data_IF_448492701551
#
_entry.id   IF_448492701551
#
_cell.length_a   1.000
_cell.length_b   1.000
_cell.length_c   1.000
_cell.angle_alpha   90.00
_cell.angle_beta   90.00
_cell.angle_gamma   90.00
#
_symmetry.space_group_name_H-M   'P 1'
#
loop_
_entity.id
_entity.type
_entity.pdbx_description
1 polymer ?
#
# COMPACT_ATOMS: atom_id res chain seq x y z
N UNK A 1 1.91 13.90 14.84
CA UNK A 1 0.17 13.28 14.90
C UNK A 1 0.33 12.48 13.43
N UNK A 2 0.65 11.06 13.35
CA UNK A 2 0.30 10.32 11.77
C UNK A 2 -1.66 10.32 11.42
N UNK A 3 -1.34 10.82 10.76
CA UNK A 3 -3.09 10.50 9.71
C UNK A 3 -3.70 9.37 10.08
N UNK A 4 -4.27 9.56 11.41
CA UNK A 4 -4.78 8.10 11.88
C UNK A 4 -5.88 7.88 10.75
N UNK A 5 -5.66 6.94 10.21
CA UNK A 5 -6.73 6.38 9.52
C UNK A 5 -7.08 5.28 10.57
N UNK A 6 -8.67 5.60 11.01
CA UNK A 6 -9.14 4.76 11.62
C UNK A 6 -9.53 3.41 10.90
N UNK A 7 -10.33 3.29 9.85
CA UNK A 7 -10.49 2.38 9.68
C UNK A 7 -9.72 1.69 8.02
N UNK A 8 -8.92 1.43 8.21
CA UNK A 8 -8.21 0.66 7.22
C UNK A 8 -8.34 -0.42 6.36
N UNK A 9 -9.53 -1.10 6.77
CA UNK A 9 -10.61 -2.12 6.06
C UNK A 9 -11.05 -1.35 5.14
N UNK A 10 -11.80 -0.41 5.28
CA UNK A 10 -12.61 0.93 3.84
C UNK A 10 -11.54 0.99 3.05
N UNK A 11 -10.30 0.89 3.15
CA UNK A 11 -9.20 1.14 2.26
C UNK A 11 -9.17 0.13 1.38
N UNK A 12 -8.84 -1.03 1.85
CA UNK A 12 -9.11 -2.20 0.90
C UNK A 12 -9.79 -1.66 -0.43
N UNK A 13 -8.97 -2.93 -1.64
CA UNK A 13 -9.95 -2.52 -2.98
C UNK A 13 -9.93 -0.92 -3.56
N UNK A 14 -9.32 0.04 -2.84
CA UNK A 14 -9.09 1.70 -3.01
C UNK A 14 -8.03 1.85 -3.37
N UNK A 15 -8.00 2.97 -4.36
CA UNK A 15 -6.75 3.33 -5.31
C UNK A 15 -5.51 3.55 -4.24
N UNK A 16 -4.34 3.44 -4.57
CA UNK A 16 -3.33 3.84 -4.04
C UNK A 16 -2.44 5.18 -4.88
N UNK A 17 -2.45 6.36 -4.52
CA UNK A 17 -1.78 7.32 -5.21
C UNK A 17 -0.34 7.57 -4.44
N UNK A 18 0.61 7.88 -5.04
CA UNK A 18 1.91 8.27 -4.94
C UNK A 18 1.78 9.93 -4.22
N UNK A 19 3.02 10.53 -3.03
CA UNK A 19 2.79 12.09 -2.94
C UNK A 19 3.08 13.05 -4.08
N UNK A 20 3.19 12.40 -5.24
CA UNK A 20 3.50 13.53 -6.24
C UNK A 20 1.76 12.94 -7.37
N UNK A 21 1.01 12.20 -6.52
CA UNK A 21 -0.94 12.00 -7.69
C UNK A 21 -0.32 10.51 -8.56
N UNK A 22 0.62 10.35 -8.90
CA UNK A 22 1.14 8.65 -9.34
C UNK A 22 0.00 7.73 -8.85
N UNK A 23 -0.65 7.05 -9.51
CA UNK A 23 -1.61 5.91 -9.62
C UNK A 23 -0.31 4.68 -9.02
N UNK A 24 -0.32 4.08 -8.30
CA UNK A 24 0.57 2.82 -7.66
C UNK A 24 -0.01 1.87 -7.81
N UNK A 25 -1.15 1.59 -7.32
CA UNK A 25 -2.18 0.49 -7.91
C UNK A 25 -3.13 0.41 -6.45
N UNK A 26 -3.66 -0.27 -6.01
CA UNK A 26 -5.09 -0.82 -5.45
C UNK A 26 -4.69 -1.48 -4.24
N UNK A 27 -5.07 -1.17 -2.88
CA UNK A 27 -4.88 -1.91 -1.59
C UNK A 27 -5.25 -2.98 -1.78
N UNK A 28 -4.69 -4.25 -1.36
CA UNK A 28 -5.14 -5.62 -1.55
C UNK A 28 -5.54 -5.91 -0.36
N UNK A 29 -4.80 -6.00 0.47
CA UNK A 29 -4.95 -6.25 1.85
C UNK A 29 -4.25 -5.40 3.18
N UNK A 30 -4.38 -5.40 4.35
CA UNK A 30 -3.73 -4.95 5.25
C UNK A 30 -3.83 -5.65 6.63
N UNK A 31 -2.67 -5.31 6.66
CA UNK A 31 -1.45 -5.82 8.17
C UNK A 31 -1.79 -4.48 9.70
N UNK A 32 -1.36 -5.30 10.65
CA UNK A 32 -0.88 -4.63 11.75
C UNK A 32 -0.47 -3.34 11.23
N UNK A 33 0.24 -3.71 10.85
CA UNK A 33 1.42 -2.44 10.60
C UNK A 33 1.89 -1.85 9.24
N UNK A 34 1.76 -1.95 7.87
CA UNK A 34 1.86 -2.08 6.87
C UNK A 34 0.05 -2.38 5.90
N UNK A 35 0.41 -2.02 4.80
CA UNK A 35 -0.96 -1.78 3.69
C UNK A 35 -0.17 -2.71 2.37
N UNK A 36 -0.72 -3.75 1.78
CA UNK A 36 -0.29 -4.34 0.77
C UNK A 36 -1.26 -3.46 -0.21
N UNK A 37 -0.47 -3.46 -1.09
CA UNK A 37 -1.09 -2.60 -2.33
C UNK A 37 -0.05 -3.55 -3.88
N UNK A 38 -0.96 -3.67 -4.81
CA UNK A 38 -0.93 -4.44 -6.20
C UNK A 38 -1.19 -3.76 -6.90
N UNK A 39 -0.33 -3.30 -8.22
CA UNK A 39 -0.78 -3.04 -8.83
C UNK A 39 -1.20 -3.25 -10.07
N UNK A 40 -2.05 -2.51 -11.14
CA UNK A 40 -2.94 -3.02 -12.10
C UNK A 40 -2.31 -4.49 -12.82
N UNK A 41 -3.72 -5.80 -12.34
CA UNK A 41 -2.85 -6.89 -13.27
C UNK A 41 -2.33 -8.05 -12.22
N UNK A 42 -2.04 -7.48 -10.82
CA UNK A 42 -1.31 -8.07 -9.78
C UNK A 42 -0.03 -8.65 -10.04
N UNK A 43 0.35 -8.34 -11.29
CA UNK A 43 2.15 -8.38 -11.13
C UNK A 43 2.96 -7.72 -10.25
N UNK A 44 3.04 -6.83 -9.72
CA UNK A 44 3.70 -7.01 -8.60
C UNK A 44 3.18 -6.08 -7.22
N UNK A 45 3.74 -6.23 -5.78
CA UNK A 45 3.01 -6.27 -4.68
C UNK A 45 3.91 -5.49 -3.95
N UNK A 46 3.18 -4.14 -2.97
CA UNK A 46 4.03 -3.37 -2.53
C UNK A 46 3.49 -3.23 -1.10
N UNK A 47 4.99 -3.93 0.14
CA UNK A 47 4.68 -3.92 1.06
C UNK A 47 4.79 -2.71 1.82
N UNK A 48 3.63 -1.64 2.28
CA UNK A 48 3.93 0.00 2.65
C UNK A 48 3.23 -0.09 4.11
N UNK A 49 4.49 0.71 4.65
CA UNK A 49 4.82 0.58 6.07
C UNK A 49 2.88 1.55 5.99
N UNK A 50 2.48 1.83 7.23
CA UNK A 50 1.19 2.92 7.50
C UNK A 50 1.74 3.98 7.92
N UNK A 51 2.63 4.13 8.45
CA UNK A 51 3.28 5.63 8.50
C UNK A 51 4.26 6.69 7.05
N UNK A 52 4.02 5.33 6.04
CA UNK A 52 4.45 6.33 5.44
C UNK A 52 3.22 6.60 4.39
N UNK A 53 1.95 6.50 4.38
CA UNK A 53 0.41 7.16 4.12
C UNK A 53 0.64 7.94 5.02
N UNK A 54 0.05 9.17 3.69
CA UNK A 54 -0.69 10.64 3.86
C UNK A 54 -1.69 10.91 4.61
N UNK A 55 -2.75 9.81 4.24
CA UNK A 55 -3.90 9.77 4.25
C UNK A 55 -5.21 9.28 3.28
N UNK A 56 -6.46 9.15 3.51
CA UNK A 56 -7.32 8.26 2.82
C UNK A 56 -8.52 9.50 2.86
N UNK A 57 -8.90 9.31 2.06
CA UNK A 57 -10.00 10.99 1.55
C UNK A 57 -10.91 10.02 1.39
N UNK A 58 -11.82 8.70 1.23
CA UNK A 58 -12.68 7.50 0.87
C UNK A 58 -12.92 7.48 -0.59
N UNK A 59 -11.83 7.68 -1.27
CA UNK A 59 -12.23 7.12 -2.33
C UNK A 59 -10.34 6.75 -2.68
N UNK A 60 -9.32 7.39 -2.47
CA UNK A 60 -7.86 6.95 -2.57
C UNK A 60 -6.92 7.16 -0.98
N UNK A 61 -6.07 6.50 -1.17
CA UNK A 61 -4.97 6.31 -0.40
C UNK A 61 -3.88 7.00 -0.67
N UNK A 62 -3.35 8.06 -0.38
CA UNK A 62 -2.22 9.10 -0.72
C UNK A 62 -1.28 8.48 0.32
N UNK A 63 0.38 8.50 -0.05
CA UNK A 63 0.96 8.21 0.20
C UNK A 63 2.39 9.54 0.51
N UNK A 64 3.29 9.69 1.39
CA UNK A 64 4.31 10.62 1.70
C UNK A 64 5.30 10.48 0.82
N UNK A 65 5.81 8.59 -0.09
CA UNK A 65 6.47 9.19 -0.55
C UNK A 65 6.29 8.89 -2.56
N UNK A 66 7.57 8.97 -3.01
CA UNK A 66 7.08 8.69 -4.38
C UNK A 66 7.46 7.65 -5.16
N UNK A 67 6.69 7.26 -6.15
CA UNK A 67 6.42 5.54 -6.68
C UNK A 67 8.35 5.79 -6.88
N UNK A 68 9.01 6.18 -7.04
CA UNK A 68 10.57 5.07 -7.35
C UNK A 68 10.57 5.06 -6.02
N UNK A 69 10.51 5.25 -4.45
CA UNK A 69 10.83 5.11 -3.38
C UNK A 69 10.00 4.23 -3.54
N UNK A 70 8.82 3.66 -3.87
CA UNK A 70 8.09 2.03 -3.69
C UNK A 70 8.80 0.91 -3.77
N UNK A 71 9.91 1.23 -4.72
CA UNK A 71 10.83 0.21 -5.60
C UNK A 71 11.36 -0.70 -4.19
N UNK A 72 11.55 0.36 -3.13
CA UNK A 72 12.76 -0.46 -2.29
C UNK A 72 11.39 -1.72 -1.34
N UNK A 73 10.29 -1.54 -1.44
CA UNK A 73 9.70 -2.02 -0.79
C UNK A 73 8.52 -3.19 -1.69
N UNK A 74 8.82 -2.93 -2.55
CA UNK A 74 8.62 -4.12 -3.32
C UNK A 74 8.69 -5.10 -2.85
N UNK A 75 7.41 -6.48 -2.51
CA UNK A 75 7.78 -7.92 -2.61
C UNK A 75 8.17 -8.22 -3.37
N UNK A 76 9.70 -8.66 -3.93
CA UNK A 76 9.88 -9.58 -5.16
C UNK A 76 9.39 -10.87 -4.58
N UNK A 77 8.80 -11.67 -5.66
CA UNK A 77 8.24 -12.68 -5.80
C UNK A 77 8.98 -14.16 -5.80
N UNK A 78 10.32 -13.79 -4.86
CA UNK A 78 11.21 -14.92 -4.48
C UNK A 78 11.96 -15.47 -3.19
N UNK A 79 10.33 -14.88 -2.39
CA UNK A 79 10.75 -15.30 -1.28
C UNK A 79 9.79 -15.64 -0.26
N UNK A 80 8.70 -16.19 -0.07
CA UNK A 80 8.33 -16.66 0.97
C UNK A 80 6.70 -16.27 1.61
N UNK A 81 5.99 -16.00 1.21
CA UNK A 81 4.33 -17.05 1.31
C UNK A 81 4.73 -18.40 1.96
N UNK A 82 5.76 -18.60 2.78
CA UNK A 82 6.06 -20.04 3.25
C UNK A 82 4.35 -20.45 3.84
N UNK A 83 3.62 -21.23 3.25
CA UNK A 83 2.83 -22.03 3.83
C UNK A 83 3.20 -22.20 5.69
N UNK A 84 1.91 -21.36 6.51
CA UNK A 84 1.92 -21.80 7.34
C UNK A 84 0.94 -23.08 7.81
N UNK A 85 1.46 -24.16 8.23
CA UNK A 85 0.40 -25.06 8.30
C UNK A 85 -0.41 -25.59 8.85
#
# INVERSE_FOLDING_TARGET
MSPEIYDWEATLHKLVTSSEGDLVGNVDAVDDTNVLVSTEGARTHYRIPKHLVEGFDGHSVSLKVQKRELERFKEDQGEGFGKVK
#
